data_IF_111836267909
#
_entry.id   IF_111836267909
#
_cell.length_a   1.000
_cell.length_b   1.000
_cell.length_c   1.000
_cell.angle_alpha   90.00
_cell.angle_beta   90.00
_cell.angle_gamma   90.00
#
_symmetry.space_group_name_H-M   'P 1'
#
loop_
_entity.id
_entity.type
_entity.pdbx_description
1 polymer ?
#
# COMPACT_ATOMS: atom_id res chain seq x y z
N UNK A 1 -57.26 -43.54 -14.70
CA UNK A 1 -56.21 -43.34 -16.14
C UNK A 1 -54.58 -43.86 -15.19
N UNK A 2 -54.35 -44.79 -15.43
CA UNK A 2 -52.67 -45.28 -15.16
C UNK A 2 -51.75 -44.10 -15.54
N UNK A 3 -50.65 -43.71 -15.02
CA UNK A 3 -49.79 -43.12 -15.36
C UNK A 3 -48.26 -43.82 -14.88
N UNK A 4 -47.68 -44.17 -16.58
CA UNK A 4 -46.50 -45.31 -16.52
C UNK A 4 -45.29 -44.76 -15.67
N UNK A 5 -45.01 -45.05 -15.13
CA UNK A 5 -43.18 -44.73 -14.71
C UNK A 5 -42.04 -45.49 -15.46
N UNK A 6 -41.20 -44.67 -16.31
CA UNK A 6 -40.27 -44.92 -17.03
C UNK A 6 -39.02 -44.76 -16.23
N UNK A 7 -38.16 -46.22 -16.27
CA UNK A 7 -36.83 -46.15 -15.61
C UNK A 7 -35.97 -45.59 -15.53
N UNK A 8 -35.23 -45.31 -15.19
CA UNK A 8 -33.79 -44.15 -14.44
C UNK A 8 -32.61 -45.40 -15.33
N UNK A 9 -31.93 -44.32 -16.10
CA UNK A 9 -30.82 -45.27 -17.26
C UNK A 9 -29.56 -44.99 -15.80
N UNK A 10 -28.92 -46.02 -16.06
CA UNK A 10 -27.21 -46.14 -14.92
C UNK A 10 -26.26 -45.38 -15.98
N UNK A 11 -25.46 -45.20 -14.94
CA UNK A 11 -24.14 -44.17 -15.51
C UNK A 11 -23.10 -45.01 -16.04
N UNK A 12 -22.50 -44.87 -17.26
CA UNK A 12 -21.43 -45.86 -18.00
C UNK A 12 -20.25 -44.90 -17.05
N UNK A 13 -19.11 -46.33 -17.21
CA UNK A 13 -17.97 -45.95 -16.58
C UNK A 13 -16.72 -46.16 -17.44
N UNK A 14 -15.97 -44.92 -17.07
CA UNK A 14 -15.43 -44.38 -17.81
C UNK A 14 -13.69 -45.15 -18.19
N UNK A 15 -13.47 -45.33 -18.89
CA UNK A 15 -11.62 -46.35 -18.65
C UNK A 15 -10.55 -46.04 -18.54
N UNK A 16 -9.64 -46.81 -17.72
CA UNK A 16 -8.49 -46.38 -17.14
C UNK A 16 -7.58 -46.48 -18.08
N UNK A 17 -6.55 -45.59 -17.79
CA UNK A 17 -5.48 -45.64 -18.44
C UNK A 17 -4.21 -46.65 -18.46
N UNK A 18 -3.61 -47.77 -19.22
CA UNK A 18 -3.20 -49.05 -19.07
C UNK A 18 -1.62 -48.58 -18.49
N UNK A 19 -1.43 -49.58 -17.36
CA UNK A 19 0.04 -48.98 -16.95
C UNK A 19 1.23 -50.12 -18.34
N UNK A 20 2.44 -49.13 -18.52
CA UNK A 20 3.61 -49.36 -18.85
C UNK A 20 4.70 -50.10 -17.99
N UNK A 21 4.96 -51.02 -18.45
CA UNK A 21 6.05 -51.91 -17.36
C UNK A 21 7.37 -51.52 -18.01
N UNK A 22 8.14 -51.43 -17.19
CA UNK A 22 9.39 -51.04 -17.55
C UNK A 22 10.53 -51.40 -18.32
N UNK A 23 11.69 -51.08 -18.48
CA UNK A 23 12.72 -51.32 -19.17
C UNK A 23 14.31 -50.72 -18.17
N UNK A 24 14.81 -51.26 -17.39
CA UNK A 24 15.74 -51.19 -16.74
C UNK A 24 17.19 -51.33 -17.65
N UNK A 25 17.85 -50.48 -18.10
CA UNK A 25 19.09 -50.00 -18.41
C UNK A 25 19.94 -49.87 -17.08
N UNK A 26 20.78 -50.53 -17.02
CA UNK A 26 22.43 -50.69 -15.72
C UNK A 26 23.25 -49.86 -17.12
N UNK A 27 23.32 -48.45 -16.63
CA UNK A 27 24.70 -47.84 -17.38
C UNK A 27 25.72 -47.23 -16.60
N UNK A 28 26.90 -47.74 -16.31
CA UNK A 28 27.79 -47.43 -14.93
C UNK A 28 28.50 -45.94 -15.51
N UNK A 29 28.40 -44.88 -14.94
CA UNK A 29 29.18 -44.01 -15.57
C UNK A 29 30.21 -43.38 -14.47
N UNK A 30 31.51 -43.35 -15.06
CA UNK A 30 32.48 -43.02 -14.29
C UNK A 30 32.74 -41.59 -14.48
N UNK A 31 33.24 -41.40 -13.12
CA UNK A 31 33.52 -39.82 -13.28
C UNK A 31 35.16 -39.62 -12.87
N UNK A 32 35.21 -38.48 -13.88
CA UNK A 32 36.62 -37.91 -14.07
C UNK A 32 36.37 -36.66 -14.04
N UNK A 33 36.62 -35.95 -12.79
CA UNK A 33 36.13 -34.49 -12.99
C UNK A 33 38.32 -33.67 -12.68
N UNK A 34 38.00 -33.63 -13.87
CA UNK A 34 39.58 -32.90 -14.48
C UNK A 34 39.81 -31.07 -14.03
N UNK A 35 40.41 -30.90 -12.86
CA UNK A 35 40.28 -29.41 -12.80
C UNK A 35 41.08 -28.82 -13.45
N UNK A 36 40.80 -27.42 -13.99
CA UNK A 36 42.10 -26.48 -14.60
C UNK A 36 42.83 -25.87 -14.22
N UNK A 37 44.28 -26.27 -14.01
CA UNK A 37 44.89 -24.98 -13.22
C UNK A 37 45.51 -24.17 -14.05
N UNK A 38 45.50 -22.81 -13.67
CA UNK A 38 45.89 -21.77 -14.04
C UNK A 38 47.52 -20.87 -13.81
N UNK A 39 48.09 -21.69 -14.67
CA UNK A 39 49.78 -20.79 -14.44
C UNK A 39 49.76 -19.74 -14.68
N UNK A 40 50.07 -18.67 -13.71
CA UNK A 40 51.01 -17.67 -13.58
C UNK A 40 51.91 -16.95 -14.99
N UNK A 41 51.92 -16.05 -15.79
CA UNK A 41 52.96 -15.08 -15.98
C UNK A 41 52.70 -14.15 -16.81
N UNK A 42 52.75 -12.55 -16.84
CA UNK A 42 52.85 -11.84 -17.85
C UNK A 42 52.43 -10.85 -17.36
N UNK A 43 53.62 -10.34 -17.45
CA UNK A 43 54.63 -8.79 -17.37
C UNK A 43 53.23 -7.62 -17.60
N UNK A 44 53.71 -6.39 -16.81
CA UNK A 44 53.63 -4.90 -17.22
C UNK A 44 52.66 -4.36 -18.54
N UNK A 45 51.70 -3.39 -17.85
CA UNK A 45 51.74 -2.62 -18.78
C UNK A 45 50.42 -1.50 -17.98
N UNK A 46 50.93 -0.57 -18.11
CA UNK A 46 50.72 0.80 -16.94
C UNK A 46 49.04 1.48 -17.45
N UNK A 47 48.11 2.05 -17.12
CA UNK A 47 46.83 1.98 -17.10
C UNK A 47 47.18 3.85 -16.68
N UNK A 48 47.18 4.83 -17.54
CA UNK A 48 46.93 5.89 -17.66
C UNK A 48 45.67 6.17 -18.45
N UNK A 49 44.60 6.55 -17.28
CA UNK A 49 43.46 7.81 -17.69
C UNK A 49 42.50 6.71 -18.29
N UNK A 50 41.78 6.37 -16.94
CA UNK A 50 40.16 6.80 -17.25
C UNK A 50 39.17 7.25 -15.87
N UNK A 51 38.72 8.28 -16.81
CA UNK A 51 38.00 9.60 -15.76
C UNK A 51 36.99 8.88 -14.95
N UNK A 52 37.11 9.01 -13.68
CA UNK A 52 36.11 8.26 -12.86
C UNK A 52 35.02 9.40 -13.05
N UNK A 53 33.90 9.01 -13.19
CA UNK A 53 32.39 10.06 -13.29
C UNK A 53 31.87 9.52 -11.73
N UNK A 54 32.24 10.25 -10.65
CA UNK A 54 31.83 10.38 -9.64
C UNK A 54 30.28 11.13 -9.43
N UNK A 55 29.46 10.25 -9.49
CA UNK A 55 28.11 9.69 -9.22
C UNK A 55 27.89 9.21 -8.25
N UNK A 56 28.10 10.23 -7.30
CA UNK A 56 27.68 10.17 -5.63
C UNK A 56 25.49 9.68 -5.91
N UNK A 57 25.31 8.77 -5.43
CA UNK A 57 23.83 8.29 -5.35
C UNK A 57 22.93 9.05 -4.42
N UNK A 58 22.58 10.08 -4.65
CA UNK A 58 21.40 10.67 -3.87
C UNK A 58 20.26 9.69 -2.84
N UNK A 59 20.67 10.07 -1.42
CA UNK A 59 20.08 8.74 -0.68
C UNK A 59 18.23 9.05 -0.90
N UNK A 60 17.23 8.06 -0.82
CA UNK A 60 16.17 7.75 -1.10
C UNK A 60 15.35 8.76 -0.34
N UNK A 61 15.85 9.41 1.02
CA UNK A 61 14.72 10.16 1.90
C UNK A 61 15.69 11.71 1.91
N UNK A 62 15.67 12.49 0.58
CA UNK A 62 15.70 13.62 0.54
C UNK A 62 14.58 14.41 1.07
N UNK A 63 14.66 15.11 2.35
CA UNK A 63 14.03 16.56 2.48
C UNK A 63 13.35 17.00 0.92
N UNK A 64 11.73 17.29 1.75
CA UNK A 64 11.24 17.80 0.45
C UNK A 64 11.08 18.87 2.02
N UNK A 65 12.08 19.92 2.09
CA UNK A 65 12.10 20.96 2.78
C UNK A 65 10.41 21.82 2.41
N UNK A 66 9.96 21.89 3.72
CA UNK A 66 8.81 23.01 2.95
C UNK A 66 9.42 24.78 3.07
N UNK A 67 8.92 25.57 2.27
CA UNK A 67 9.49 26.85 2.08
C UNK A 67 8.80 27.25 2.96
N UNK A 68 10.22 28.09 3.82
CA UNK A 68 10.37 28.84 4.76
C UNK A 68 9.73 29.87 5.08
N UNK A 69 8.91 30.18 5.01
CA UNK A 69 7.95 31.77 5.50
C UNK A 69 8.65 32.43 6.34
N UNK A 70 9.57 33.26 6.06
CA UNK A 70 9.86 34.51 7.24
C UNK A 70 9.08 34.72 8.00
N UNK A 71 8.51 34.61 9.14
CA UNK A 71 7.71 35.40 10.22
C UNK A 71 8.53 36.37 10.59
N UNK A 72 9.05 37.83 10.47
CA UNK A 72 8.72 38.89 11.30
C UNK A 72 7.62 39.20 12.34
N UNK A 73 7.94 39.24 13.47
CA UNK A 73 7.40 39.82 14.49
C UNK A 73 7.50 39.47 16.14
N UNK A 74 7.84 40.53 16.75
CA UNK A 74 8.00 40.45 18.37
C UNK A 74 6.52 40.65 19.23
N UNK A 75 6.80 39.81 19.89
CA UNK A 75 6.16 40.41 21.20
C UNK A 75 5.59 39.48 22.98
N UNK A 76 6.42 38.89 23.27
CA UNK A 76 5.94 38.21 24.51
C UNK A 76 4.70 39.22 25.37
N UNK A 77 3.97 39.01 26.27
CA UNK A 77 4.27 39.28 27.17
C UNK A 77 3.61 37.71 28.61
N UNK A 78 4.81 38.16 29.92
CA UNK A 78 4.83 37.38 31.27
C UNK A 78 3.55 37.53 32.00
N UNK A 79 2.79 36.72 32.03
CA UNK A 79 1.71 36.50 33.25
C UNK A 79 1.06 35.38 33.62
N UNK A 80 1.81 35.18 35.00
CA UNK A 80 0.92 34.44 36.03
C UNK A 80 0.37 33.01 36.53
N UNK A 81 0.86 32.36 37.45
CA UNK A 81 -0.27 30.93 37.87
C UNK A 81 -1.26 31.78 38.70
N UNK A 82 -2.17 30.96 38.62
CA UNK A 82 -2.71 30.71 39.32
C UNK A 82 -4.19 29.79 39.38
N UNK A 83 -4.40 28.77 40.69
CA UNK A 83 -4.77 27.60 41.33
C UNK A 83 -6.01 27.27 40.82
N UNK A 84 -6.35 25.85 40.80
CA UNK A 84 -7.57 25.46 40.70
C UNK A 84 -8.40 25.78 41.44
N UNK A 85 -10.64 25.69 40.89
CA UNK A 85 -10.79 24.99 42.05
C UNK A 85 -11.63 23.30 41.36
N UNK A 86 -11.66 22.90 42.39
CA UNK A 86 -12.50 21.45 41.95
C UNK A 86 -14.16 21.77 41.59
N UNK A 87 -14.76 20.91 40.65
CA UNK A 87 -15.95 20.58 41.17
C UNK A 87 -17.07 20.24 40.07
N UNK A 88 -17.54 19.36 39.88
CA UNK A 88 -18.95 18.15 39.19
C UNK A 88 -18.52 18.02 37.87
N UNK A 89 -19.10 16.79 38.51
CA UNK A 89 -19.64 15.53 37.33
C UNK A 89 -20.76 16.20 36.73
N UNK A 90 -21.27 16.66 35.13
CA UNK A 90 -22.72 16.62 34.76
C UNK A 90 -22.33 16.21 32.88
N UNK A 91 -23.04 15.20 32.96
CA UNK A 91 -24.33 15.51 31.53
C UNK A 91 -23.19 15.30 30.15
N UNK A 92 -22.75 13.86 30.13
CA UNK A 92 -22.20 13.37 28.23
C UNK A 92 -23.59 13.89 27.79
N UNK A 93 -22.57 15.06 26.94
CA UNK A 93 -24.03 15.26 25.65
C UNK A 93 -23.71 14.06 24.35
N UNK A 94 -25.02 14.01 23.90
CA UNK A 94 -25.26 12.95 22.45
C UNK A 94 -24.54 13.74 21.51
N UNK A 95 -23.46 13.17 20.94
CA UNK A 95 -22.72 13.44 20.24
C UNK A 95 -23.55 13.47 18.51
N UNK A 96 -24.20 15.06 18.59
CA UNK A 96 -24.86 15.19 17.18
C UNK A 96 -24.12 15.51 16.18
N UNK A 97 -24.24 15.00 14.61
CA UNK A 97 -23.44 15.18 13.91
C UNK A 97 -22.94 16.60 13.22
N UNK A 98 -21.94 17.03 13.76
CA UNK A 98 -21.93 18.18 12.96
C UNK A 98 -21.10 18.45 11.49
N UNK A 99 -21.76 17.43 10.71
CA UNK A 99 -21.43 17.87 8.95
C UNK A 99 -22.16 18.87 8.38
N UNK A 100 -22.94 19.37 8.49
CA UNK A 100 -23.95 20.11 8.23
C UNK A 100 -23.87 21.22 7.18
N UNK A 101 -22.34 22.02 8.13
CA UNK A 101 -22.02 23.42 7.69
C UNK A 101 -21.23 23.77 6.65
N UNK A 102 -20.49 23.39 5.97
CA UNK A 102 -19.62 23.42 4.92
C UNK A 102 -20.24 22.74 3.74
N UNK A 103 -20.91 22.33 3.13
CA UNK A 103 -21.36 21.85 1.97
C UNK A 103 -22.32 22.75 1.38
N UNK A 104 -22.54 23.79 1.71
CA UNK A 104 -23.27 24.77 0.96
C UNK A 104 -22.82 25.66 0.02
N UNK A 105 -21.51 25.79 -0.30
CA UNK A 105 -20.71 26.36 -0.99
C UNK A 105 -20.51 25.45 -2.17
N UNK A 106 -21.52 25.79 -3.17
CA UNK A 106 -21.16 25.14 -4.89
C UNK A 106 -19.52 24.70 -5.21
N UNK A 107 -18.89 23.80 -4.90
CA UNK A 107 -17.82 23.58 -6.53
C UNK A 107 -17.92 23.67 -7.48
N UNK A 108 -17.22 24.38 -8.32
CA UNK A 108 -17.64 24.37 -10.10
C UNK A 108 -18.08 23.05 -10.55
N UNK A 109 -17.75 21.70 -10.18
CA UNK A 109 -18.37 20.83 -10.64
C UNK A 109 -20.02 20.03 -9.77
N UNK A 110 -20.49 20.29 -10.75
CA UNK A 110 -22.26 20.18 -10.11
C UNK A 110 -22.05 18.89 -9.30
N UNK A 111 -23.03 18.96 -8.65
CA UNK A 111 -23.19 17.94 -7.87
C UNK A 111 -24.44 16.84 -8.27
N UNK A 112 -24.33 17.01 -9.56
CA UNK A 112 -25.03 16.04 -10.79
C UNK A 112 -23.82 14.86 -11.05
N UNK A 113 -22.76 15.26 -10.97
CA UNK A 113 -21.56 14.59 -11.35
C UNK A 113 -21.41 12.81 -11.57
N UNK A 114 -21.49 12.27 -12.52
CA UNK A 114 -21.94 10.89 -11.99
C UNK A 114 -20.15 10.14 -10.97
N UNK A 115 -19.15 11.25 -11.47
CA UNK A 115 -18.00 10.63 -10.81
C UNK A 115 -17.76 12.22 -9.92
N UNK A 116 -17.62 11.49 -8.23
CA UNK A 116 -17.68 12.44 -7.01
C UNK A 116 -16.19 12.92 -6.59
N UNK A 117 -15.09 13.02 -6.48
CA UNK A 117 -14.30 12.89 -5.74
C UNK A 117 -13.90 14.03 -4.90
N UNK A 118 -13.27 13.92 -3.23
CA UNK A 118 -13.55 15.19 -2.21
C UNK A 118 -12.05 14.62 -1.89
N UNK A 119 -11.72 15.83 -1.51
CA UNK A 119 -10.11 16.08 -1.04
C UNK A 119 -10.13 16.73 0.53
N UNK A 120 -9.81 15.63 0.87
CA UNK A 120 -9.76 15.87 2.96
C UNK A 120 -8.96 16.35 3.49
N UNK A 121 -8.89 17.43 4.32
CA UNK A 121 -8.15 18.43 4.68
C UNK A 121 -8.34 18.32 6.66
N UNK A 122 -7.73 18.89 7.36
CA UNK A 122 -7.70 18.91 8.80
C UNK A 122 -7.07 20.23 9.61
N UNK A 123 -6.36 21.01 8.41
CA UNK A 123 -6.17 22.55 8.98
C UNK A 123 -6.61 23.34 7.57
N UNK A 124 -7.07 24.35 8.22
CA UNK A 124 -7.38 25.95 7.45
C UNK A 124 -6.67 26.08 6.16
N UNK A 125 -5.31 26.46 6.29
CA UNK A 125 -4.08 26.61 5.84
C UNK A 125 -4.38 25.63 4.53
N UNK A 126 -5.17 24.11 4.54
CA UNK A 126 -4.98 23.09 3.71
C UNK A 126 -6.00 23.65 2.67
N UNK A 127 -6.55 24.12 2.73
CA UNK A 127 -8.11 24.35 1.97
C UNK A 127 -7.26 25.41 0.99
N UNK A 128 -6.68 25.75 0.87
CA UNK A 128 -5.98 27.17 -0.33
C UNK A 128 -4.99 26.27 -0.97
N UNK A 129 -5.16 24.66 -0.72
CA UNK A 129 -3.94 23.78 -1.63
C UNK A 129 -5.00 22.41 -2.38
N UNK A 130 -6.37 22.56 -2.24
CA UNK A 130 -7.22 21.47 -2.75
C UNK A 130 -6.88 22.19 -4.34
N UNK A 131 -7.61 20.81 -5.16
CA UNK A 131 -7.37 20.86 -6.31
C UNK A 131 -9.03 21.81 -6.50
N UNK A 132 -9.10 22.25 -7.57
CA UNK A 132 -10.60 23.20 -7.38
C UNK A 132 -11.66 22.40 -8.40
N UNK A 133 -10.80 20.85 -8.94
CA UNK A 133 -11.82 20.25 -9.90
C UNK A 133 -12.10 19.18 -8.25
N UNK A 134 -12.10 19.29 -7.53
CA UNK A 134 -12.57 18.20 -6.43
C UNK A 134 -13.10 19.31 -5.40
N UNK A 135 -13.93 18.44 -4.63
CA UNK A 135 -15.08 19.01 -3.49
C UNK A 135 -14.33 18.44 -1.65
N UNK A 136 -13.96 20.28 -1.29
CA UNK A 136 -13.45 19.81 0.02
C UNK A 136 -14.38 19.62 0.72
N UNK A 137 -13.16 18.68 1.43
CA UNK A 137 -14.07 18.02 2.71
C UNK A 137 -13.33 18.47 4.33
N UNK A 138 -13.71 18.94 5.07
CA UNK A 138 -13.08 19.35 6.52
C UNK A 138 -13.61 17.96 7.26
N UNK A 139 -12.19 17.28 7.65
CA UNK A 139 -12.23 16.85 8.62
C UNK A 139 -11.33 17.20 9.83
N UNK A 140 -11.32 18.35 10.16
CA UNK A 140 -10.60 19.10 11.16
C UNK A 140 -10.97 18.54 12.65
N UNK A 141 -12.16 18.23 12.45
CA UNK A 141 -12.80 18.19 14.29
C UNK A 141 -13.37 16.47 14.23
N UNK A 142 -12.33 15.55 12.97
CA UNK A 142 -12.11 14.29 13.66
C UNK A 142 -11.43 13.87 14.34
N UNK A 143 -11.64 12.80 15.35
CA UNK A 143 -10.84 12.38 16.44
C UNK A 143 -10.49 10.89 15.88
N UNK A 144 -11.07 10.18 14.72
CA UNK A 144 -10.91 9.18 14.37
C UNK A 144 -9.74 8.63 14.36
N UNK A 145 -9.27 7.57 14.33
CA UNK A 145 -7.91 6.82 14.75
C UNK A 145 -7.99 6.63 12.80
N UNK A 146 -8.51 6.15 12.84
CA UNK A 146 -8.24 5.57 11.10
C UNK A 146 -8.27 6.20 10.09
N UNK A 147 -8.31 7.61 10.45
CA UNK A 147 -8.16 8.99 9.54
C UNK A 147 -9.21 8.86 8.01
N UNK A 148 -8.42 8.71 7.22
CA UNK A 148 -9.35 9.21 6.03
C UNK A 148 -10.17 7.97 5.84
N UNK A 149 -9.89 6.53 5.97
CA UNK A 149 -10.94 5.97 6.26
C UNK A 149 -12.26 6.38 7.05
N UNK A 150 -12.16 6.46 7.76
CA UNK A 150 -13.71 7.47 8.79
C UNK A 150 -14.45 7.60 7.87
N UNK A 151 -13.54 8.77 6.49
CA UNK A 151 -14.36 9.65 5.67
C UNK A 151 -14.62 8.49 4.90
N UNK A 152 -14.35 7.89 4.49
CA UNK A 152 -15.08 6.98 3.32
C UNK A 152 -16.14 6.12 4.11
N UNK A 153 -16.39 6.07 5.29
CA UNK A 153 -17.20 5.81 5.81
C UNK A 153 -18.15 6.21 5.72
N UNK A 154 -18.50 7.71 6.24
CA UNK A 154 -18.96 9.08 6.47
C UNK A 154 -19.24 8.85 5.10
N UNK A 155 -18.92 9.27 3.80
CA UNK A 155 -19.34 9.30 2.92
C UNK A 155 -20.36 7.82 2.09
N UNK A 156 -19.95 7.01 2.57
CA UNK A 156 -20.97 5.35 2.07
C UNK A 156 -22.33 6.28 2.11
N UNK A 157 -23.20 6.46 2.97
CA UNK A 157 -24.41 6.71 3.25
C UNK A 157 -24.46 7.81 2.79
N UNK A 158 -24.07 9.00 2.77
CA UNK A 158 -24.37 10.20 2.73
C UNK A 158 -24.69 10.76 1.02
N UNK A 159 -25.39 11.74 1.34
CA UNK A 159 -26.34 12.62 0.44
C UNK A 159 -25.46 13.05 -1.15
N UNK A 160 -24.41 13.00 -0.12
CA UNK A 160 -23.08 13.76 -1.41
C UNK A 160 -22.51 12.38 -2.39
N UNK A 161 -22.90 11.45 -2.38
CA UNK A 161 -22.38 10.30 -2.83
C UNK A 161 -23.73 9.41 -3.48
N UNK A 162 -25.02 9.44 -3.01
CA UNK A 162 -26.22 8.63 -3.46
C UNK A 162 -26.50 8.30 -4.64
N UNK A 163 -26.54 9.32 -5.79
CA UNK A 163 -26.35 9.74 -7.13
C UNK A 163 -24.83 9.28 -8.03
N UNK A 164 -23.80 8.92 -7.16
CA UNK A 164 -23.12 8.97 -7.63
C UNK A 164 -22.25 7.33 -8.33
N UNK A 165 -22.26 7.22 -9.65
CA UNK A 165 -21.53 6.15 -9.88
C UNK A 165 -20.15 5.44 -9.80
N UNK A 166 -19.34 6.72 -9.44
CA UNK A 166 -17.72 6.48 -8.82
C UNK A 166 -17.65 7.40 -7.99
N UNK A 167 -17.27 7.62 -6.66
CA UNK A 167 -16.43 8.50 -5.56
C UNK A 167 -15.57 7.88 -4.95
N UNK A 168 -14.86 9.16 -4.36
CA UNK A 168 -13.71 9.14 -3.52
C UNK A 168 -13.03 9.88 -2.88
N UNK A 169 -12.38 9.59 -1.50
CA UNK A 169 -11.80 10.91 -0.78
C UNK A 169 -10.29 10.77 -0.97
N UNK A 170 -9.88 11.91 -1.45
CA UNK A 170 -8.50 11.93 -1.23
C UNK A 170 -7.69 12.87 -0.06
N UNK A 171 -6.56 12.62 -0.01
CA UNK A 171 -5.90 13.76 0.77
C UNK A 171 -5.39 14.75 0.24
N UNK A 172 -5.71 15.56 0.86
CA UNK A 172 -5.12 17.28 0.22
C UNK A 172 -3.78 17.48 -0.06
N UNK A 173 -2.97 16.27 0.25
CA UNK A 173 -1.65 16.24 -0.58
C UNK A 173 -1.35 15.36 -1.55
N UNK A 174 -2.65 14.99 -1.97
CA UNK A 174 -2.95 14.35 -3.57
C UNK A 174 -2.18 14.89 -4.56
N UNK A 175 -2.24 15.98 -5.15
CA UNK A 175 -1.24 16.49 -5.75
C UNK A 175 0.45 16.69 -5.84
N UNK A 176 0.56 16.77 -4.62
CA UNK A 176 2.01 16.63 -4.24
C UNK A 176 2.36 15.31 -4.34
N UNK A 177 1.66 14.27 -3.55
CA UNK A 177 2.38 13.03 -3.38
C UNK A 177 2.28 12.13 -4.63
N UNK A 178 1.24 12.21 -5.77
CA UNK A 178 1.16 11.75 -7.17
C UNK A 178 1.89 12.24 -8.16
N UNK A 179 1.84 13.54 -8.07
CA UNK A 179 2.69 14.84 -9.16
C UNK A 179 1.25 14.49 -10.30
N UNK A 180 -0.14 14.36 -9.93
CA UNK A 180 -1.04 14.12 -10.59
C UNK A 180 -1.93 15.60 -10.41
N UNK A 181 -2.45 16.08 -11.21
CA UNK A 181 -3.70 17.05 -10.72
C UNK A 181 -5.14 16.41 -11.29
N UNK A 182 -6.35 17.18 -10.28
CA UNK A 182 -7.55 16.58 -10.39
C UNK A 182 -8.00 16.17 -12.03
N UNK A 183 -7.76 17.31 -12.72
CA UNK A 183 -8.10 17.07 -14.54
C UNK A 183 -7.71 15.76 -15.04
N UNK A 184 -6.56 15.49 -14.60
CA UNK A 184 -5.81 14.97 -14.97
C UNK A 184 -6.11 13.73 -14.33
N UNK A 185 -6.58 12.97 -13.42
CA UNK A 185 -7.13 12.13 -12.59
C UNK A 185 -8.45 11.75 -12.95
N UNK A 186 -9.48 12.65 -13.48
CA UNK A 186 -10.68 12.67 -13.93
C UNK A 186 -10.93 11.73 -15.16
N UNK A 187 -9.78 12.60 -16.23
CA UNK A 187 -9.73 12.06 -17.79
C UNK A 187 -8.82 10.61 -17.55
N UNK A 188 -7.95 10.29 -16.68
CA UNK A 188 -7.55 8.77 -16.47
C UNK A 188 -8.71 7.79 -16.14
N UNK A 189 -9.71 7.74 -14.87
CA UNK A 189 -10.53 7.53 -14.81
C UNK A 189 -11.96 7.38 -15.81
N UNK A 190 -12.26 8.28 -16.98
CA UNK A 190 -12.95 8.66 -17.91
C UNK A 190 -12.19 7.59 -18.91
N UNK A 191 -11.43 7.52 -19.56
CA UNK A 191 -10.61 6.80 -20.35
C UNK A 191 -10.38 5.24 -20.23
N UNK A 192 -10.88 4.65 -19.04
CA UNK A 192 -10.31 3.36 -18.53
C UNK A 192 -12.10 2.85 -18.07
N UNK A 193 -12.96 3.30 -18.91
CA UNK A 193 -14.59 2.49 -18.00
C UNK A 193 -14.40 1.50 -17.68
N UNK A 194 -15.27 1.09 -16.51
CA UNK A 194 -15.71 -0.42 -16.52
C UNK A 194 -14.91 -1.14 -15.40
N UNK A 195 -14.39 -0.52 -14.22
CA UNK A 195 -13.41 -0.59 -12.98
C UNK A 195 -14.43 -0.50 -12.02
N UNK A 196 -14.27 -1.19 -11.25
CA UNK A 196 -15.10 -0.85 -9.60
C UNK A 196 -14.16 -0.73 -8.58
N UNK A 197 -13.04 -0.61 -9.07
CA UNK A 197 -11.85 0.44 -8.39
C UNK A 197 -10.93 1.16 -9.19
N UNK A 198 -10.66 2.45 -9.29
CA UNK A 198 -9.63 3.14 -9.14
C UNK A 198 -8.41 3.50 -8.36
N UNK A 199 -7.12 3.21 -8.26
CA UNK A 199 -6.46 3.56 -7.67
C UNK A 199 -5.10 3.77 -7.70
N UNK A 200 -4.41 4.18 -7.27
CA UNK A 200 -2.81 4.91 -7.40
C UNK A 200 -1.70 4.56 -6.18
N UNK A 201 -0.75 4.13 -6.51
CA UNK A 201 0.50 4.47 -5.94
C UNK A 201 1.30 5.24 -5.64
N UNK A 202 1.38 6.91 -4.86
CA UNK A 202 2.75 7.53 -5.28
C UNK A 202 4.42 6.97 -5.08
N UNK A 203 4.59 5.65 -5.02
CA UNK A 203 5.73 5.50 -4.39
C UNK A 203 6.11 3.89 -5.55
N UNK A 204 6.05 4.33 -6.24
CA UNK A 204 6.72 3.40 -7.78
C UNK A 204 7.90 2.72 -7.31
N UNK A 205 8.59 3.57 -6.67
CA UNK A 205 10.21 2.53 -5.62
C UNK A 205 9.84 1.48 -4.73
N UNK A 206 9.04 1.91 -4.07
CA UNK A 206 8.18 0.81 -3.39
C UNK A 206 7.90 -0.17 -3.68
N UNK A 207 7.40 -0.28 -5.11
CA UNK A 207 7.36 -1.56 -5.80
C UNK A 207 8.25 -2.41 -6.14
N UNK A 208 9.47 -1.34 -6.60
CA UNK A 208 10.86 -2.32 -7.24
C UNK A 208 11.30 -2.74 -6.24
N UNK A 209 11.21 -2.47 -4.81
CA UNK A 209 11.75 -2.75 -3.86
C UNK A 209 11.50 -3.57 -2.31
N UNK A 210 10.29 -3.48 -2.53
CA UNK A 210 9.85 -4.57 -1.33
C UNK A 210 8.43 -5.58 -2.27
N UNK A 211 8.80 -6.48 -1.73
CA UNK A 211 7.74 -7.84 -1.60
C UNK A 211 6.46 -7.15 -1.91
N UNK A 212 5.94 -6.72 -0.68
CA UNK A 212 4.54 -6.21 -1.06
C UNK A 212 4.57 -4.93 -0.09
N UNK A 213 3.37 -4.10 0.21
CA UNK A 213 3.19 -3.38 1.07
C UNK A 213 3.80 -3.26 2.63
N UNK A 214 3.01 -4.58 3.11
CA UNK A 214 3.61 -5.00 4.36
C UNK A 214 4.95 -4.96 4.87
N UNK A 215 5.58 -5.48 4.03
CA UNK A 215 7.36 -5.23 3.93
C UNK A 215 7.91 -4.25 3.99
N UNK A 216 7.50 -3.35 3.08
CA UNK A 216 7.68 -1.95 2.78
C UNK A 216 7.24 -1.37 4.41
N UNK A 217 6.29 -1.54 5.05
CA UNK A 217 5.65 -1.00 5.99
C UNK A 217 6.71 -1.19 7.68
N UNK A 218 7.25 -2.42 7.54
CA UNK A 218 8.40 -2.54 8.60
C UNK A 218 9.36 -1.65 8.24
N UNK A 219 10.07 -1.60 7.34
CA UNK A 219 11.24 -0.16 7.14
C UNK A 219 10.55 1.23 7.42
N UNK A 220 9.26 1.34 7.27
CA UNK A 220 8.77 2.72 8.10
C UNK A 220 8.31 2.39 9.53
N UNK A 221 7.80 1.78 10.00
CA UNK A 221 7.13 1.52 11.21
C UNK A 221 7.61 0.48 11.59
N UNK A 222 7.92 0.64 12.82
CA UNK A 222 9.24 -0.29 13.49
C UNK A 222 8.22 -1.53 14.22
N UNK A 223 8.17 -2.89 14.01
CA UNK A 223 7.55 -4.05 14.47
C UNK A 223 5.93 -4.63 13.92
N UNK A 224 5.90 -3.43 12.50
CA UNK A 224 4.78 -3.45 11.74
C UNK A 224 4.71 -5.28 11.37
N UNK A 225 5.58 -5.98 11.10
CA UNK A 225 5.29 -7.07 10.28
C UNK A 225 4.87 -8.05 11.37
N UNK A 226 5.06 -7.74 12.67
CA UNK A 226 5.56 -8.99 13.68
C UNK A 226 3.85 -8.66 14.04
N UNK A 227 3.22 -6.98 14.20
CA UNK A 227 2.06 -7.19 14.38
C UNK A 227 0.55 -7.34 13.60
N UNK A 228 1.44 -7.01 12.28
CA UNK A 228 0.59 -7.83 11.22
C UNK A 228 -0.23 -9.34 11.06
N UNK A 229 1.06 -10.28 11.09
CA UNK A 229 0.95 -11.17 11.44
C UNK A 229 0.30 -11.94 12.48
N UNK A 230 0.33 -11.56 13.92
CA UNK A 230 -0.55 -11.79 14.67
C UNK A 230 -2.15 -10.99 14.21
N UNK A 231 -2.36 -10.09 14.12
CA UNK A 231 -3.72 -9.57 13.00
C UNK A 231 -4.29 -10.29 11.78
N UNK A 232 -3.22 -11.02 11.36
CA UNK A 232 -3.92 -11.74 10.15
C UNK A 232 -4.35 -13.36 11.10
N UNK A 233 -3.35 -13.77 11.96
CA UNK A 233 -3.72 -15.18 12.03
C UNK A 233 -5.14 -14.99 13.09
N UNK A 234 -5.69 -13.67 13.77
CA UNK A 234 -6.65 -13.69 14.61
C UNK A 234 -7.68 -13.49 14.04
N UNK A 235 -7.55 -12.68 12.59
CA UNK A 235 -8.55 -12.22 11.87
C UNK A 235 -9.06 -13.55 10.91
N UNK A 236 -8.10 -14.42 10.53
CA UNK A 236 -8.01 -15.78 9.17
C UNK A 236 -7.85 -15.66 7.85
N UNK A 237 -6.98 -14.31 7.59
CA UNK A 237 -6.49 -14.11 6.49
C UNK A 237 -5.17 -14.46 6.40
N UNK A 238 -4.82 -14.43 4.86
CA UNK A 238 -3.80 -15.33 4.31
C UNK A 238 -2.63 -15.00 5.15
N UNK A 239 -1.99 -15.43 5.71
CA UNK A 239 -0.33 -15.47 5.94
C UNK A 239 0.56 -15.28 5.05
N UNK A 240 -0.06 -15.63 4.14
CA UNK A 240 1.50 -16.05 2.88
C UNK A 240 1.27 -14.64 2.16
N UNK A 241 0.21 -13.37 2.36
CA UNK A 241 0.14 -11.90 1.76
C UNK A 241 1.26 -11.21 2.62
N UNK A 242 1.76 -11.90 3.53
CA UNK A 242 2.71 -10.58 4.48
C UNK A 242 4.45 -11.14 3.67
N UNK A 243 4.15 -12.11 3.36
CA UNK A 243 5.82 -12.93 2.64
C UNK A 243 5.77 -13.04 1.26
N UNK A 244 4.79 -13.34 0.26
CA UNK A 244 4.94 -13.48 -0.96
C UNK A 244 5.09 -12.38 -1.86
N UNK A 245 5.76 -12.39 -3.04
CA UNK A 245 6.42 -11.76 -3.89
C UNK A 245 4.46 -11.05 -4.56
N UNK A 246 4.32 -9.87 -4.63
CA UNK A 246 3.19 -9.16 -4.98
C UNK A 246 3.38 -8.93 -6.50
N UNK A 247 2.75 -8.72 -7.75
CA UNK A 247 2.62 -7.65 -8.67
C UNK A 247 3.19 -6.76 -8.41
N UNK A 248 3.51 -5.37 -9.38
CA UNK A 248 3.47 -4.26 -8.92
C UNK A 248 2.04 -3.51 -9.54
N UNK A 249 1.23 -4.39 -10.25
CA UNK A 249 -0.16 -3.93 -10.40
C UNK A 249 -1.39 -3.67 -9.49
N UNK A 250 -0.89 -4.43 -8.83
CA UNK A 250 -1.77 -4.49 -7.42
C UNK A 250 -1.29 -3.86 -5.99
N UNK A 251 -0.02 -3.43 -6.11
CA UNK A 251 0.84 -2.91 -5.20
C UNK A 251 0.65 -1.72 -4.80
N UNK A 252 -0.17 -1.18 -2.97
CA UNK A 252 -1.03 -0.18 -3.16
C UNK A 252 -0.31 0.14 -1.43
N UNK A 253 -0.11 1.37 -0.89
CA UNK A 253 0.45 1.79 0.35
C UNK A 253 -0.36 3.17 0.78
N UNK A 254 -1.33 3.65 -0.18
CA UNK A 254 -1.96 4.71 0.53
C UNK A 254 -4.03 4.35 0.36
N UNK A 255 -4.70 5.15 0.71
CA UNK A 255 -5.75 5.30 0.52
C UNK A 255 -6.48 6.11 -0.72
N UNK A 256 -5.67 6.16 -1.80
CA UNK A 256 -5.23 6.69 -3.36
C UNK A 256 -6.67 6.12 -3.95
N UNK A 257 -8.16 6.15 -3.87
CA UNK A 257 -8.71 5.23 -4.75
C UNK A 257 -10.14 6.03 -4.77
N UNK A 258 -10.76 6.02 -5.57
CA UNK A 258 -12.04 5.43 -6.84
C UNK A 258 -12.71 5.20 -7.19
N UNK A 259 -13.91 4.73 -6.76
CA UNK A 259 -14.66 3.53 -6.65
C UNK A 259 -16.35 3.96 -6.74
N UNK A 260 -16.76 2.85 -7.41
CA UNK A 260 -18.04 2.23 -7.52
C UNK A 260 -18.86 2.36 -5.78
N UNK A 261 -20.05 2.64 -5.76
CA UNK A 261 -20.97 2.06 -4.70
C UNK A 261 -21.13 0.58 -4.43
N UNK A 262 -20.61 -0.66 -5.64
CA UNK A 262 -20.95 -1.55 -4.96
C UNK A 262 -19.65 -2.31 -4.39
N UNK A 263 -18.11 -1.15 -4.68
CA UNK A 263 -16.74 -1.94 -4.01
C UNK A 263 -16.68 -1.57 -2.50
N UNK A 264 -17.46 0.12 -2.51
CA UNK A 264 -17.50 0.24 -1.23
C UNK A 264 -18.26 -0.35 -0.36
N UNK A 265 -19.68 -0.76 -0.38
CA UNK A 265 -20.13 -1.55 0.01
C UNK A 265 -19.83 -2.89 0.42
N UNK A 266 -18.60 -3.36 -0.10
CA UNK A 266 -18.39 -4.67 0.02
C UNK A 266 -16.75 -4.35 0.97
N UNK A 267 -16.12 -3.55 0.29
CA UNK A 267 -14.57 -3.24 1.01
C UNK A 267 -14.98 -2.61 2.49
N UNK A 268 -15.81 -1.76 2.99
CA UNK A 268 -15.68 -0.92 4.27
C UNK A 268 -16.28 -1.76 5.30
N UNK A 269 -17.40 -2.29 5.14
CA UNK A 269 -17.81 -3.46 6.26
C UNK A 269 -16.69 -4.39 6.27
N UNK A 270 -15.85 -4.65 5.41
CA UNK A 270 -14.94 -5.79 5.87
C UNK A 270 -13.59 -5.56 6.43
N UNK A 271 -13.22 -4.47 5.98
CA UNK A 271 -12.00 -3.74 6.83
C UNK A 271 -12.57 -3.66 8.09
N UNK A 272 -13.53 -3.22 8.25
CA UNK A 272 -14.32 -3.02 9.92
C UNK A 272 -14.06 -4.21 10.68
N UNK A 273 -14.74 -5.19 9.94
CA UNK A 273 -14.86 -6.43 10.48
C UNK A 273 -13.27 -6.67 10.61
N UNK A 274 -12.35 -6.87 9.98
CA UNK A 274 -11.10 -7.10 10.36
C UNK A 274 -10.52 -6.37 11.56
N UNK A 275 -10.46 -5.13 11.93
CA UNK A 275 -10.24 -4.20 12.83
C UNK A 275 -11.00 -4.20 14.27
N UNK A 276 -12.47 -5.07 14.38
CA UNK A 276 -13.39 -5.10 15.16
C UNK A 276 -12.43 -7.12 15.71
N UNK A 277 -12.50 -7.77 14.71
CA UNK A 277 -11.66 -9.17 15.43
C UNK A 277 -10.65 -9.05 15.77
N UNK A 278 -9.68 -8.00 15.19
CA UNK A 278 -8.23 -7.84 15.40
C UNK A 278 -8.16 -7.35 17.08
N UNK A 279 -8.86 -5.98 17.11
CA UNK A 279 -9.34 -5.47 18.76
C UNK A 279 -9.74 -6.54 19.49
N UNK A 280 -11.09 -7.41 19.26
CA UNK A 280 -11.49 -8.29 19.89
C UNK A 280 -10.53 -9.45 20.22
N UNK A 281 -9.21 -10.05 19.51
CA UNK A 281 -8.79 -11.51 19.95
C UNK A 281 -7.42 -11.16 19.63
N UNK A 282 -6.58 -9.82 19.24
CA UNK A 282 -5.18 -10.05 19.68
C UNK A 282 -5.03 -9.87 20.90
N UNK A 283 -3.87 -10.07 21.44
CA UNK A 283 -2.82 -10.20 22.87
C UNK A 283 -3.23 -9.04 23.24
N UNK A 284 -2.97 -8.42 24.13
CA UNK A 284 -3.38 -6.93 25.17
C UNK A 284 -1.84 -5.83 24.87
N UNK A 285 -0.78 -6.57 24.49
CA UNK A 285 0.63 -6.23 24.25
C UNK A 285 0.63 -5.55 22.98
N UNK A 286 -0.25 -6.99 22.29
CA UNK A 286 -0.22 -6.47 20.44
C UNK A 286 -0.83 -5.20 20.34
N UNK A 287 -2.30 -5.72 20.72
CA UNK A 287 -3.53 -4.37 20.80
C UNK A 287 -2.72 -2.91 20.77
N UNK A 288 -2.29 -3.18 22.03
CA UNK A 288 -1.81 -1.41 22.49
C UNK A 288 -0.90 -1.06 22.40
N UNK A 289 0.08 -1.84 21.19
CA UNK A 289 1.16 -1.21 20.03
C UNK A 289 0.37 -0.88 19.11
N UNK A 290 -0.93 -1.82 18.51
CA UNK A 290 -1.55 -1.11 17.54
C UNK A 290 -2.15 -0.11 17.56
N UNK A 291 -2.55 0.38 19.04
CA UNK A 291 -3.58 1.75 19.29
C UNK A 291 -1.89 3.08 19.48
N UNK A 292 -1.09 2.39 20.04
CA UNK A 292 0.21 3.41 20.13
C UNK A 292 0.71 4.46 19.24
N UNK A 293 0.84 5.30 19.23
CA UNK A 293 1.37 6.12 18.76
C UNK A 293 2.71 6.05 18.40
N UNK A 294 2.76 6.44 16.87
CA UNK A 294 4.26 5.93 16.03
C UNK A 294 5.39 6.66 16.58
N UNK A 295 6.63 6.13 16.91
CA UNK A 295 7.53 6.97 17.79
C UNK A 295 8.10 7.37 16.13
N UNK A 296 7.67 8.79 15.96
CA UNK A 296 8.09 9.25 14.51
C UNK A 296 9.12 10.39 14.59
N UNK A 297 10.59 10.75 14.63
CA UNK A 297 11.21 11.76 15.29
C UNK A 297 11.24 12.50 14.17
N UNK A 298 10.94 12.46 13.23
CA UNK A 298 10.67 13.86 11.88
C UNK A 298 8.90 13.70 12.11
N UNK A 299 8.31 13.71 12.74
CA UNK A 299 6.71 14.12 13.00
C UNK A 299 5.65 14.43 11.66
N UNK A 300 6.24 13.33 10.86
CA UNK A 300 5.31 13.03 9.87
C UNK A 300 4.37 12.52 10.00
N UNK A 301 3.69 11.48 11.22
CA UNK A 301 2.84 11.11 10.79
C UNK A 301 1.64 11.87 12.05
N UNK A 302 1.91 12.63 12.69
CA UNK A 302 1.25 14.07 13.21
C UNK A 302 0.77 12.81 14.02
N UNK A 303 1.14 12.52 15.39
CA UNK A 303 0.69 11.31 16.43
C UNK A 303 -0.02 10.28 16.18
N UNK A 304 0.14 9.93 14.43
CA UNK A 304 -0.57 9.05 14.09
C UNK A 304 -0.53 7.42 14.70
N UNK A 305 -1.33 6.06 15.24
CA UNK A 305 -1.81 5.28 15.80
C UNK A 305 -0.92 4.18 14.68
N UNK A 306 -0.74 2.50 14.36
CA UNK A 306 -0.27 1.85 13.46
C UNK A 306 -1.62 1.66 12.37
N UNK A 307 -2.74 2.06 13.22
CA UNK A 307 -4.16 1.49 12.35
C UNK A 307 -4.29 1.93 10.76
N UNK A 308 -4.12 3.37 10.92
CA UNK A 308 -4.31 3.84 9.12
C UNK A 308 -3.66 3.17 8.49
N UNK A 309 -1.83 2.75 8.83
CA UNK A 309 -1.04 2.12 8.04
C UNK A 309 -1.44 0.44 7.69
N UNK A 310 -2.22 -0.02 8.39
CA UNK A 310 -2.83 -1.42 8.60
C UNK A 310 -3.82 -1.16 7.42
N UNK A 311 -4.59 -0.48 7.45
CA UNK A 311 -5.85 0.04 6.23
C UNK A 311 -5.74 0.26 5.18
N UNK A 312 -4.24 0.67 4.85
CA UNK A 312 -4.13 0.96 3.77
C UNK A 312 -3.50 0.17 2.88
N UNK A 313 -3.30 -1.03 3.80
CA UNK A 313 -1.98 -2.08 3.29
C UNK A 313 -3.37 -3.13 2.98
N UNK A 314 -4.40 -3.15 3.56
CA UNK A 314 -6.08 -4.25 3.39
C UNK A 314 -6.35 -4.36 2.15
N UNK A 315 -5.86 -3.29 1.61
CA UNK A 315 -6.69 -3.05 -0.37
C UNK A 315 -6.15 -3.79 -0.85
N UNK A 316 -4.69 -4.61 -0.94
CA UNK A 316 -4.35 -5.60 -1.91
C UNK A 316 -4.98 -6.50 -1.62
N UNK A 317 -4.98 -7.34 0.15
CA UNK A 317 -5.85 -8.13 0.54
C UNK A 317 -6.77 -8.65 0.16
N UNK A 318 -7.94 -7.60 0.34
CA UNK A 318 -9.16 -7.80 -0.08
C UNK A 318 -9.20 -8.58 -1.35
N UNK A 319 -8.51 -6.85 -2.17
CA UNK A 319 -8.67 -7.43 -3.96
C UNK A 319 -8.54 -9.19 -4.50
N UNK A 320 -7.10 -9.56 -3.67
CA UNK A 320 -7.47 -11.05 -4.23
C UNK A 320 -8.11 -12.00 -2.95
N UNK A 321 -8.70 -11.67 -1.89
CA UNK A 321 -9.88 -12.70 -1.14
C UNK A 321 -11.32 -12.47 -1.46
N UNK A 322 -11.79 -11.39 -0.51
CA UNK A 322 -13.23 -11.62 -1.17
C UNK A 322 -13.88 -10.50 -2.19
N UNK A 323 -12.48 -9.47 -2.45
CA UNK A 323 -12.85 -8.30 -3.43
C UNK A 323 -12.58 -8.90 -4.84
N UNK A 324 -11.65 -10.17 -4.95
CA UNK A 324 -12.01 -11.28 -6.29
C UNK A 324 -12.45 -11.22 -7.79
N UNK A 325 -13.62 -10.55 -7.26
CA UNK A 325 -14.43 -10.44 -8.67
C UNK A 325 -14.75 -9.49 -9.31
N UNK A 326 -14.12 -8.64 -8.51
CA UNK A 326 -13.92 -6.99 -8.46
C UNK A 326 -13.00 -6.37 -9.59
N UNK A 327 -13.20 -5.44 -10.26
CA UNK A 327 -11.96 -5.35 -11.18
C UNK A 327 -11.45 -4.14 -10.81
N UNK A 328 -10.38 -3.81 -10.70
CA UNK A 328 -9.50 -2.65 -10.45
C UNK A 328 -8.56 -2.67 -11.64
N UNK A 329 -7.95 -0.85 -11.42
CA UNK A 329 -7.62 -0.23 -12.21
C UNK A 329 -6.31 0.98 -11.84
N UNK A 330 -4.86 0.43 -11.87
CA UNK A 330 -4.18 0.91 -10.87
C UNK A 330 -3.80 2.19 -11.93
N UNK A 331 -4.22 3.47 -11.52
CA UNK A 331 -3.97 4.57 -12.72
C UNK A 331 -1.94 4.94 -12.58
N UNK A 332 -1.38 5.22 -14.05
CA UNK A 332 -0.56 5.17 -13.96
C UNK A 332 0.28 6.62 -13.63
N UNK A 333 1.18 7.13 -13.28
CA UNK A 333 1.79 8.27 -12.26
C UNK A 333 3.27 8.54 -13.15
N UNK A 334 2.96 9.13 -14.31
CA UNK A 334 4.08 9.95 -14.88
C UNK A 334 5.16 10.69 -14.71
N UNK A 335 4.71 11.44 -13.49
CA UNK A 335 5.91 12.07 -13.46
C UNK A 335 6.58 11.02 -11.96
N UNK A 336 5.75 10.46 -11.62
CA UNK A 336 6.64 9.24 -10.75
C UNK A 336 7.63 8.33 -10.88
N UNK A 337 7.67 8.14 -12.43
CA UNK A 337 7.39 7.01 -13.11
C UNK A 337 9.04 7.98 -13.91
N UNK A 338 8.96 8.48 -13.99
CA UNK A 338 9.95 9.59 -14.34
C UNK A 338 11.15 10.02 -13.31
N UNK A 339 10.78 9.80 -11.76
CA UNK A 339 11.87 10.00 -10.77
C UNK A 339 12.41 8.41 -10.32
N UNK A 340 11.77 7.32 -11.14
CA UNK A 340 12.78 5.74 -11.16
C UNK A 340 13.74 5.45 -11.98
N UNK A 341 14.96 5.54 -11.14
CA UNK A 341 16.38 5.94 -12.10
C UNK A 341 16.39 3.87 -12.56
N UNK A 342 17.69 3.89 -13.18
CA UNK A 342 17.22 3.01 -14.29
C UNK A 342 17.31 1.37 -13.01
N UNK A 343 18.34 1.25 -12.47
CA UNK A 343 18.03 0.14 -11.19
C UNK A 343 16.88 -0.45 -10.64
N UNK A 344 15.87 1.15 -10.48
CA UNK A 344 14.28 0.91 -9.80
C UNK A 344 13.74 -0.29 -10.64
N UNK A 345 13.49 0.71 -12.37
CA UNK A 345 13.20 -0.23 -13.28
C UNK A 345 13.27 -1.17 -13.68
N UNK A 346 14.74 -1.41 -13.49
CA UNK A 346 15.03 -2.84 -14.13
C UNK A 346 14.64 -3.99 -12.78
N UNK A 347 14.49 -3.71 -11.40
CA UNK A 347 14.30 -4.04 -10.52
C UNK A 347 12.55 -4.85 -10.25
N UNK A 348 11.63 -3.69 -10.68
CA UNK A 348 10.25 -3.66 -10.86
C UNK A 348 9.91 -4.60 -11.43
N UNK A 349 10.38 -4.57 -13.15
CA UNK A 349 10.30 -5.91 -14.01
C UNK A 349 11.06 -6.91 -13.64
N UNK A 350 12.06 -7.08 -13.29
CA UNK A 350 12.71 -8.60 -13.25
C UNK A 350 11.41 -8.78 -11.79
N UNK A 351 11.22 -7.99 -10.70
CA UNK A 351 9.64 -8.78 -9.66
C UNK A 351 8.63 -8.87 -10.96
N UNK A 352 8.13 -8.45 -11.32
CA UNK A 352 6.88 -8.55 -12.01
C UNK A 352 6.99 -9.46 -13.18
N UNK A 353 7.90 -9.74 -13.95
CA UNK A 353 8.40 -11.24 -14.39
C UNK A 353 8.73 -12.29 -13.64
N UNK A 354 9.40 -12.23 -12.94
CA UNK A 354 9.16 -13.07 -11.76
C UNK A 354 7.67 -13.66 -10.84
N UNK A 355 6.84 -12.67 -10.97
CA UNK A 355 6.11 -13.27 -10.34
C UNK A 355 4.75 -13.69 -11.38
N UNK A 356 5.08 -12.93 -12.63
CA UNK A 356 3.82 -13.88 -13.62
C UNK A 356 4.49 -14.95 -14.14
N UNK A 357 5.61 -15.18 -13.90
CA UNK A 357 6.11 -16.87 -14.42
C UNK A 357 6.06 -17.75 -13.16
N UNK A 358 5.88 -17.38 -12.34
CA UNK A 358 6.11 -18.00 -10.82
C UNK A 358 7.34 -18.42 -11.00
N UNK A 359 8.32 -17.71 -11.50
CA UNK A 359 9.85 -18.10 -11.58
C UNK A 359 10.61 -18.26 -9.80
N UNK A 360 11.21 -18.68 -9.18
CA UNK A 360 12.08 -18.62 -8.10
C UNK A 360 13.35 -18.02 -8.50
N UNK A 361 14.01 -18.63 -9.48
CA UNK A 361 15.05 -18.13 -9.88
C UNK A 361 15.18 -16.63 -10.24
N UNK A 362 14.55 -16.08 -11.15
CA UNK A 362 14.08 -14.53 -11.19
C UNK A 362 14.04 -13.92 -9.56
N UNK A 363 12.93 -14.50 -8.67
CA UNK A 363 12.41 -13.99 -7.35
C UNK A 363 14.07 -13.95 -6.72
N UNK A 364 14.82 -14.97 -6.71
CA UNK A 364 16.23 -14.97 -6.18
C UNK A 364 16.99 -14.05 -6.63
N UNK A 365 17.26 -13.91 -7.97
CA UNK A 365 18.17 -12.46 -8.72
C UNK A 365 17.64 -11.37 -8.47
N UNK A 366 16.19 -11.18 -8.17
CA UNK A 366 15.34 -9.74 -7.69
C UNK A 366 15.96 -9.32 -6.54
N UNK A 367 16.02 -10.84 -5.70
CA UNK A 367 16.25 -10.31 -3.91
C UNK A 367 17.96 -10.07 -4.17
N UNK A 368 18.67 -10.79 -4.37
CA UNK A 368 19.79 -10.49 -4.65
C UNK A 368 20.34 -9.14 -5.21
N UNK A 369 20.17 -8.83 -6.41
CA UNK A 369 20.06 -7.29 -6.85
C UNK A 369 19.70 -6.23 -5.78
N UNK A 370 18.27 -6.28 -5.30
CA UNK A 370 17.41 -5.31 -4.83
C UNK A 370 18.58 -5.31 -3.55
N UNK A 371 18.70 -6.37 -2.72
CA UNK A 371 19.77 -6.00 -1.09
C UNK A 371 21.16 -5.05 -1.99
N UNK A 372 21.94 -5.62 -3.00
CA UNK A 372 23.05 -4.94 -3.16
C UNK A 372 22.39 -3.69 -3.64
N UNK A 373 21.23 -3.21 -4.30
CA UNK A 373 20.84 -1.87 -4.56
C UNK A 373 20.92 -1.04 -3.12
N UNK A 374 20.11 -1.23 -2.22
CA UNK A 374 19.71 -0.94 -0.53
C UNK A 374 21.12 -0.88 -0.04
N UNK A 375 21.72 -1.78 -0.41
CA UNK A 375 23.13 -1.53 0.45
C UNK A 375 23.89 -0.39 0.48
N UNK A 376 23.87 -0.03 -0.76
CA UNK A 376 24.60 0.92 -1.72
C UNK A 376 23.95 2.31 -1.43
N UNK A 377 22.66 2.44 -1.31
CA UNK A 377 21.79 3.11 -1.26
C UNK A 377 21.78 3.73 0.00
N UNK A 378 21.74 3.11 1.24
CA UNK A 378 21.06 3.28 2.33
C UNK A 378 22.40 2.84 3.47
N UNK A 379 23.43 2.42 2.72
CA UNK A 379 24.22 2.50 3.59
C UNK A 379 24.70 0.53 4.89
N UNK A 380 25.28 0.65 5.21
CA UNK A 380 25.50 -0.79 6.15
C UNK A 380 24.86 -0.95 7.54
N UNK A 381 24.24 0.40 8.26
CA UNK A 381 23.69 0.57 9.52
C UNK A 381 22.13 0.48 9.15
N UNK A 382 21.58 0.80 8.10
CA UNK A 382 20.03 0.49 7.52
C UNK A 382 20.27 -1.01 7.30
N UNK A 383 21.14 -1.48 6.67
CA UNK A 383 21.32 -2.83 5.92
C UNK A 383 20.96 -3.83 7.31
N UNK A 384 21.59 -3.37 8.48
CA UNK A 384 21.55 -4.00 10.05
C UNK A 384 20.74 -4.44 10.38
N UNK A 385 19.85 -3.53 10.60
CA UNK A 385 18.38 -2.69 11.05
C UNK A 385 17.28 -3.65 10.29
N UNK A 386 17.38 -3.40 9.26
CA UNK A 386 16.20 -3.55 8.18
C UNK A 386 16.51 -5.14 7.00
N UNK A 387 16.95 -4.93 6.76
CA UNK A 387 17.80 -5.76 5.43
C UNK A 387 17.59 -7.57 6.00
N UNK A 388 17.67 -8.24 7.19
CA UNK A 388 17.23 -9.24 7.59
C UNK A 388 16.17 -9.58 7.37
N UNK A 389 15.25 -8.26 8.17
CA UNK A 389 13.78 -8.83 8.30
C UNK A 389 13.05 -8.33 7.22
N UNK A 390 13.49 -8.16 5.74
CA UNK A 390 12.85 -7.92 4.62
C UNK A 390 13.84 -8.54 3.90
N UNK A 391 14.30 -9.42 3.95
CA UNK A 391 14.66 -10.89 3.04
C UNK A 391 14.28 -12.32 3.47
N UNK A 392 13.13 -12.34 2.63
CA UNK A 392 12.60 -13.81 2.74
C UNK A 392 13.07 -14.98 2.56
N UNK A 393 13.48 -16.10 3.27
CA UNK A 393 14.04 -17.22 3.28
C UNK A 393 13.55 -18.22 2.18
N UNK A 394 12.20 -17.83 1.73
CA UNK A 394 11.75 -18.50 0.68
C UNK A 394 10.77 -17.74 -0.10
N UNK A 395 11.03 -17.71 -1.94
CA UNK A 395 10.08 -17.20 -2.66
C UNK A 395 9.06 -17.53 -2.87
N UNK A 396 8.19 -16.86 -2.32
CA UNK A 396 6.78 -17.16 -2.78
C UNK A 396 5.91 -16.19 -3.56
N UNK A 397 5.29 -16.29 -4.29
CA UNK A 397 4.13 -15.55 -5.07
C UNK A 397 3.15 -15.34 -4.67
N UNK A 398 2.49 -14.44 -4.42
CA UNK A 398 0.59 -14.42 -4.12
C UNK A 398 0.20 -13.79 -5.55
#
# INVERSE_FOLDING_TARGET
MATKKTPAAKPSKAPQPASRAGLATKGKVVSSVSKPSFGAKGKDADPKTAGTLDVKPKPINEKVSAPKVKMNGKSTPKGRAGSLPEAAVEGLPKAESGLESDLTKKPAGSLQSPLRIFQVYYESWQRDLLDPNFSGLDNSKSASETKEFSVFEQLLNNEATKNAKLWGALSWRFAEMSGMNGSDLIKSIQSHPGYDVYFCNPYPQNEALFHNGWQQGETAHPQFLAMSKAIFEVTGLPLDELTSISASDLFSSTNFMVATPKFWGAYLPWVKNVLSVANKKLPPKVRDLMHSQLADERNLHNGASYVPFIVERLFPVFMKTDGKSLKSYKIPLPERERELNVHLKLLREMKDVAHRTKSAWLGVCWVNYRNLYLTQVNGKEWCKKYLRNITPTDIKFS
#
